data_IF_243169139160
#
_entry.id   IF_243169139160
#
_cell.length_a   1.000
_cell.length_b   1.000
_cell.length_c   1.000
_cell.angle_alpha   90.00
_cell.angle_beta   90.00
_cell.angle_gamma   90.00
#
_symmetry.space_group_name_H-M   'P 1'
#
loop_
_entity.id
_entity.type
_entity.pdbx_description
1 polymer ?
#
# COMPACT_ATOMS: atom_id res chain seq x y z
N UNK A 1 6.28 8.85 18.74
CA UNK A 1 7.50 8.40 17.99
C UNK A 1 7.97 9.13 16.73
N UNK A 2 9.19 9.95 17.11
CA UNK A 2 10.13 10.28 15.36
C UNK A 2 10.75 9.45 14.33
N UNK A 3 10.46 9.86 13.71
CA UNK A 3 10.93 8.81 12.37
C UNK A 3 12.17 7.89 12.77
N UNK A 4 13.24 9.29 13.88
CA UNK A 4 14.72 8.61 13.23
C UNK A 4 14.38 6.81 14.79
N UNK A 5 13.85 7.49 16.26
CA UNK A 5 13.62 6.38 16.71
C UNK A 5 12.81 5.15 15.80
N UNK A 6 11.97 5.55 15.46
CA UNK A 6 11.43 4.28 14.79
C UNK A 6 12.81 3.11 13.95
N UNK A 7 13.06 4.29 12.53
CA UNK A 7 14.27 3.30 12.36
C UNK A 7 15.11 2.78 12.99
N UNK A 8 15.17 3.50 14.16
CA UNK A 8 16.75 2.85 14.75
C UNK A 8 16.32 1.56 15.51
N UNK A 9 15.06 1.48 16.21
CA UNK A 9 14.29 0.21 16.55
C UNK A 9 13.62 -0.63 15.63
N UNK A 10 13.43 -0.22 14.38
CA UNK A 10 13.26 -1.46 13.30
C UNK A 10 14.24 -1.95 12.82
N UNK A 11 15.40 -1.34 12.65
CA UNK A 11 16.90 -1.95 12.40
C UNK A 11 17.30 -3.10 13.49
N UNK A 12 16.76 -2.50 14.74
CA UNK A 12 17.19 -3.93 16.02
C UNK A 12 16.80 -5.22 15.96
N UNK A 13 15.15 -4.54 16.00
CA UNK A 13 14.59 -5.65 15.40
C UNK A 13 14.65 -6.93 14.06
N UNK A 14 14.79 -6.24 13.32
CA UNK A 14 15.07 -6.80 11.72
C UNK A 14 16.31 -7.13 11.32
N UNK A 15 17.40 -6.27 11.46
CA UNK A 15 18.44 -6.42 11.38
C UNK A 15 18.96 -5.13 10.47
N UNK A 16 20.53 -4.36 10.52
CA UNK A 16 20.96 -3.53 9.65
C UNK A 16 20.49 -3.39 8.17
N UNK A 17 20.38 -4.70 7.70
CA UNK A 17 20.15 -4.70 6.19
C UNK A 17 18.46 -4.71 6.15
N UNK A 18 17.82 -4.69 6.94
CA UNK A 18 16.52 -4.65 6.80
C UNK A 18 15.79 -3.52 6.19
N UNK A 19 14.99 -3.98 4.82
CA UNK A 19 14.55 -2.72 4.51
C UNK A 19 13.44 -2.01 4.81
N UNK A 20 13.63 -0.54 4.92
CA UNK A 20 12.61 0.46 5.51
C UNK A 20 11.49 0.44 5.10
N UNK A 21 10.07 0.28 5.31
CA UNK A 21 8.98 0.58 5.10
C UNK A 21 8.93 1.63 4.60
N UNK A 22 8.03 1.43 3.35
CA UNK A 22 7.35 2.59 2.58
C UNK A 22 6.48 3.33 3.61
N UNK A 23 6.27 4.76 3.12
CA UNK A 23 4.84 4.80 3.29
C UNK A 23 3.57 5.91 2.53
N UNK A 24 2.54 5.92 2.76
CA UNK A 24 2.17 6.50 1.36
C UNK A 24 0.98 7.51 1.95
N UNK A 25 0.18 8.66 1.29
CA UNK A 25 -0.15 9.91 1.74
C UNK A 25 -1.01 10.47 0.44
N UNK A 26 -2.11 11.17 0.28
CA UNK A 26 -2.55 11.76 -0.26
C UNK A 26 -2.33 13.49 -0.03
N UNK A 27 -2.15 14.35 -1.22
CA UNK A 27 -1.91 15.50 -1.38
C UNK A 27 -2.12 16.05 -2.64
N UNK A 28 -2.76 17.49 -2.27
CA UNK A 28 -2.92 18.37 -3.91
C UNK A 28 -1.66 18.88 -4.55
N UNK A 29 -0.86 18.80 -3.97
CA UNK A 29 0.79 19.31 -3.88
C UNK A 29 1.59 18.13 -4.78
N UNK A 30 1.84 18.48 -5.96
CA UNK A 30 2.99 17.60 -6.63
C UNK A 30 4.32 17.17 -6.17
N UNK A 31 4.81 16.43 -5.02
CA UNK A 31 6.40 16.00 -4.14
C UNK A 31 7.22 15.34 -4.60
N UNK A 32 6.40 14.64 -5.90
CA UNK A 32 7.73 13.48 -6.19
C UNK A 32 7.34 13.47 -8.24
N UNK A 33 8.28 12.54 -8.94
CA UNK A 33 8.06 12.22 -10.18
C UNK A 33 6.74 11.47 -10.18
N UNK A 34 6.27 12.40 -11.54
CA UNK A 34 4.46 12.10 -11.88
C UNK A 34 4.63 11.27 -13.10
N UNK A 35 5.95 10.13 -13.70
CA UNK A 35 5.90 9.83 -14.76
C UNK A 35 4.50 8.72 -15.02
N UNK A 36 4.06 8.77 -16.48
CA UNK A 36 3.03 7.22 -16.47
C UNK A 36 3.94 5.70 -16.47
N UNK A 37 3.50 4.99 -14.92
CA UNK A 37 3.69 4.12 -15.35
C UNK A 37 3.04 2.59 -15.86
N UNK A 38 3.48 2.14 -17.36
CA UNK A 38 2.66 0.86 -17.33
C UNK A 38 2.39 0.12 -16.91
N UNK A 39 1.13 -0.46 -16.89
CA UNK A 39 0.90 -1.25 -16.70
C UNK A 39 1.04 -1.43 -14.81
N UNK A 40 1.04 -2.42 -13.99
CA UNK A 40 1.19 -2.22 -12.46
C UNK A 40 1.65 -1.55 -11.65
N UNK A 41 1.36 -0.37 -11.27
CA UNK A 41 1.56 0.88 -10.50
C UNK A 41 2.64 0.56 -9.58
N UNK A 42 2.91 -0.57 -9.15
CA UNK A 42 3.87 -1.31 -8.13
C UNK A 42 5.74 -1.38 -9.14
N UNK A 43 5.27 -0.60 -9.97
CA UNK A 43 6.35 -0.82 -10.32
C UNK A 43 7.06 0.48 -10.02
N UNK A 44 6.36 1.27 -10.10
CA UNK A 44 7.03 2.74 -9.56
C UNK A 44 7.75 2.16 -7.97
N UNK A 45 7.26 1.61 -7.35
CA UNK A 45 8.10 0.97 -5.84
C UNK A 45 9.72 0.65 -5.96
N UNK A 46 9.93 0.38 -7.11
CA UNK A 46 11.68 0.52 -7.16
C UNK A 46 12.31 1.92 -6.98
N UNK A 47 11.46 2.87 -7.16
CA UNK A 47 12.34 4.21 -7.56
C UNK A 47 12.16 4.50 -6.02
N UNK A 48 10.72 4.18 -5.26
CA UNK A 48 10.82 4.34 -3.93
C UNK A 48 12.08 4.10 -3.10
N UNK A 49 11.99 2.32 -3.31
CA UNK A 49 12.91 1.67 -2.55
C UNK A 49 14.62 2.58 -2.67
N UNK A 50 14.50 2.89 -3.83
CA UNK A 50 15.67 3.61 -4.22
C UNK A 50 15.56 5.11 -3.72
N UNK A 51 14.94 5.34 -2.75
CA UNK A 51 14.56 6.43 -1.96
C UNK A 51 14.32 7.80 -2.64
N UNK A 52 13.38 7.48 -4.02
CA UNK A 52 12.81 8.79 -4.98
C UNK A 52 11.37 8.67 -4.23
N UNK A 53 10.54 10.14 -4.42
CA UNK A 53 9.64 10.05 -4.05
C UNK A 53 8.59 10.09 -5.52
N UNK A 54 7.50 9.28 -5.56
CA UNK A 54 6.76 9.63 -7.16
C UNK A 54 5.35 9.41 -6.52
N UNK A 55 4.70 10.11 -7.40
CA UNK A 55 3.53 10.93 -7.38
C UNK A 55 2.40 10.47 -7.98
N UNK A 56 1.47 9.80 -8.10
CA UNK A 56 0.19 8.80 -8.57
C UNK A 56 -0.70 9.90 -8.77
N UNK A 57 -1.73 9.56 -10.24
CA UNK A 57 -2.85 9.97 -10.13
C UNK A 57 -3.88 9.37 -11.08
N UNK A 58 -4.97 9.66 -11.46
CA UNK A 58 -5.90 9.02 -12.45
C UNK A 58 -5.40 8.61 -14.00
N UNK A 59 -4.12 10.15 -13.93
CA UNK A 59 -3.92 9.91 -15.28
C UNK A 59 -2.60 8.90 -15.77
N UNK A 60 -1.53 9.22 -14.67
CA UNK A 60 -0.53 8.26 -14.71
C UNK A 60 -0.35 6.78 -14.18
N UNK A 61 -1.24 6.59 -13.31
CA UNK A 61 -1.47 5.00 -13.30
C UNK A 61 -1.63 4.65 -14.26
N UNK A 62 -0.93 3.35 -14.83
CA UNK A 62 -1.58 2.87 -16.05
C UNK A 62 -2.33 1.44 -16.01
N UNK A 63 -2.82 0.91 -14.88
CA UNK A 63 -3.65 -0.29 -14.73
C UNK A 63 -4.99 0.79 -14.11
N UNK A 64 -6.19 -0.73 -14.72
CA UNK A 64 -7.67 -0.03 -13.84
C UNK A 64 -7.53 -0.48 -12.62
N UNK A 65 -6.92 -1.73 -12.13
CA UNK A 65 -7.27 -2.34 -10.87
C UNK A 65 -6.61 -0.59 -9.52
N UNK A 66 -5.23 -0.62 -10.55
CA UNK A 66 -4.54 0.23 -9.46
C UNK A 66 -5.24 1.41 -9.28
N UNK A 67 -5.96 2.07 -10.14
CA UNK A 67 -6.70 3.63 -10.05
C UNK A 67 -7.84 3.35 -8.96
N UNK A 68 -8.62 1.89 -9.28
CA UNK A 68 -9.77 1.83 -8.19
C UNK A 68 -8.92 1.56 -7.23
N UNK A 69 -8.23 0.82 -6.71
CA UNK A 69 -7.88 0.75 -5.17
C UNK A 69 -7.10 1.43 -5.36
N UNK A 70 -6.64 2.46 -5.69
CA UNK A 70 -5.89 4.02 -4.99
C UNK A 70 -7.02 5.06 -4.58
N UNK A 71 -8.08 4.89 -5.06
CA UNK A 71 -9.62 5.53 -4.89
C UNK A 71 -9.75 6.85 -6.36
N UNK A 72 -8.85 6.53 -6.81
CA UNK A 72 -8.89 7.36 -7.99
C UNK A 72 -9.91 7.42 -9.36
N UNK A 73 -10.82 6.39 -9.26
CA UNK A 73 -12.09 5.26 -10.28
C UNK A 73 -12.80 4.95 -9.56
N UNK A 74 -13.92 4.89 -9.59
CA UNK A 74 -14.88 3.70 -9.74
C UNK A 74 -14.59 2.24 -10.32
N UNK A 75 -15.14 1.52 -9.32
CA UNK A 75 -14.44 -0.14 -10.02
C UNK A 75 -14.88 -0.59 -11.71
N UNK A 76 -13.99 -0.74 -12.31
CA UNK A 76 -14.11 -1.24 -13.65
C UNK A 76 -15.49 -2.41 -13.39
N UNK A 77 -16.06 -2.28 -14.43
CA UNK A 77 -16.83 -3.51 -14.60
C UNK A 77 -16.68 -4.86 -15.15
N UNK A 78 -15.55 -4.84 -15.40
CA UNK A 78 -14.99 -5.92 -15.48
C UNK A 78 -13.98 -6.82 -14.81
N UNK A 79 -13.90 -6.02 -13.39
CA UNK A 79 -12.98 -6.56 -12.30
C UNK A 79 -13.24 -7.61 -11.58
N UNK A 80 -14.63 -7.75 -11.48
CA UNK A 80 -15.22 -9.67 -10.71
C UNK A 80 -15.15 -10.18 -11.75
N UNK A 81 -14.99 -10.10 -13.10
CA UNK A 81 -15.27 -11.47 -13.99
C UNK A 81 -13.71 -11.47 -13.95
N UNK A 82 -12.59 -10.51 -14.44
CA UNK A 82 -11.70 -10.88 -14.74
C UNK A 82 -10.74 -11.02 -13.21
N UNK A 83 -10.79 -11.25 -11.90
CA UNK A 83 -10.36 -11.65 -11.06
C UNK A 83 -10.66 -13.19 -10.36
N UNK A 84 -12.08 -13.22 -10.79
CA UNK A 84 -12.69 -14.62 -10.62
C UNK A 84 -11.99 -15.45 -11.80
N UNK A 85 -13.05 -15.33 -13.04
CA UNK A 85 -12.69 -16.15 -13.89
C UNK A 85 -11.10 -16.33 -14.95
N UNK A 86 -10.97 -15.48 -15.07
CA UNK A 86 -9.08 -15.35 -15.35
C UNK A 86 -8.28 -15.48 -14.76
N UNK A 87 -8.18 -14.64 -13.53
CA UNK A 87 -6.89 -15.12 -12.80
C UNK A 87 -7.30 -15.67 -11.23
N UNK A 88 -8.70 -16.13 -11.20
CA UNK A 88 -8.77 -17.34 -10.39
C UNK A 88 -8.91 -17.19 -8.80
N UNK A 89 -8.59 -16.18 -8.48
CA UNK A 89 -8.76 -15.69 -6.76
C UNK A 89 -10.14 -15.58 -6.16
N UNK A 90 -10.83 -15.52 -6.72
CA UNK A 90 -12.20 -16.37 -6.22
C UNK A 90 -13.04 -17.27 -6.75
N UNK A 91 -13.91 -17.76 -6.29
CA UNK A 91 -14.73 -18.91 -7.60
C UNK A 91 -15.74 -18.31 -8.19
N UNK A 92 -15.95 -16.72 -7.77
CA UNK A 92 -17.32 -16.20 -8.51
C UNK A 92 -17.12 -14.54 -8.57
N UNK A 93 -17.79 -14.00 -9.50
CA UNK A 93 -17.71 -12.72 -9.54
C UNK A 93 -18.34 -11.99 -8.37
N UNK A 94 -19.69 -12.33 -7.94
CA UNK A 94 -19.87 -11.90 -6.50
C UNK A 94 -19.21 -11.88 -5.49
N UNK A 95 -18.61 -13.18 -5.67
CA UNK A 95 -17.43 -13.23 -4.26
C UNK A 95 -16.18 -11.95 -3.92
N UNK A 96 -16.10 -11.69 -5.08
CA UNK A 96 -15.04 -10.44 -5.61
C UNK A 96 -15.88 -9.30 -4.91
N UNK A 97 -16.80 -9.47 -5.57
CA UNK A 97 -17.55 -8.16 -4.94
C UNK A 97 -17.82 -7.87 -3.31
N UNK A 98 -18.31 -9.21 -3.02
CA UNK A 98 -18.33 -9.00 -1.50
C UNK A 98 -16.46 -8.71 -0.84
N UNK A 99 -15.95 -9.38 -1.66
CA UNK A 99 -14.89 -8.90 -0.91
C UNK A 99 -14.26 -8.16 -0.83
N UNK A 100 -14.39 -7.27 -1.91
CA UNK A 100 -14.24 -5.66 -2.10
C UNK A 100 -14.75 -4.66 -1.34
N UNK A 101 -16.01 -5.32 -0.76
CA UNK A 101 -16.70 -4.56 0.33
C UNK A 101 -16.75 -4.72 1.48
N UNK A 102 -15.58 -5.84 1.71
CA UNK A 102 -15.65 -6.17 3.16
C UNK A 102 -14.51 -5.24 3.68
N UNK A 103 -13.28 -5.53 2.66
CA UNK A 103 -12.18 -4.61 2.71
C UNK A 103 -12.33 -3.06 2.59
N UNK A 104 -13.19 -2.78 2.11
CA UNK A 104 -13.10 -1.34 1.54
C UNK A 104 -12.17 -0.84 0.62
N UNK A 105 -12.24 -0.03 0.37
CA UNK A 105 -11.12 1.15 -0.66
C UNK A 105 -10.98 2.42 -0.12
N UNK A 106 -9.66 2.33 -0.39
CA UNK A 106 -9.30 4.05 -0.46
C UNK A 106 -10.22 4.75 -1.45
N UNK A 107 -10.26 6.37 -1.01
CA UNK A 107 -11.30 7.38 -1.66
C UNK A 107 -9.80 8.48 -1.83
N UNK A 108 -9.72 8.84 -3.11
CA UNK A 108 -8.49 9.70 -3.37
C UNK A 108 -9.02 10.66 -3.39
N UNK A 109 -9.29 11.87 -1.70
CA UNK A 109 -9.73 12.96 -1.51
C UNK A 109 -9.07 14.19 -2.32
N UNK A 110 -7.70 14.20 -2.58
CA UNK A 110 -7.15 14.58 -3.27
C UNK A 110 -5.71 14.34 -4.45
N UNK A 111 -5.61 15.50 -5.27
CA UNK A 111 -5.65 15.26 -6.71
C UNK A 111 -4.09 13.71 -6.68
N UNK A 112 -3.05 13.88 -5.80
CA UNK A 112 -2.05 12.66 -5.80
C UNK A 112 -2.17 12.02 -4.43
N UNK A 113 -1.28 11.08 -5.13
CA UNK A 113 -1.01 9.87 -3.85
C UNK A 113 0.47 9.73 -4.01
N UNK A 114 0.83 9.87 -3.05
CA UNK A 114 2.76 9.96 -3.01
C UNK A 114 2.77 8.42 -2.36
N UNK A 115 4.41 8.04 -2.63
CA UNK A 115 4.87 6.92 -1.95
C UNK A 115 6.29 7.65 -1.96
N UNK A 116 6.96 7.17 -0.56
CA UNK A 116 8.24 7.61 -0.54
C UNK A 116 8.97 6.72 0.61
N UNK A 117 10.25 6.15 0.52
CA UNK A 117 10.53 5.39 1.92
C UNK A 117 10.44 6.11 3.45
N UNK A 118 10.11 5.61 4.46
CA UNK A 118 10.04 6.71 5.54
C UNK A 118 11.13 7.28 6.22
N UNK A 119 12.51 7.34 5.63
CA UNK A 119 13.58 7.87 5.95
C UNK A 119 13.37 9.34 4.67
N UNK A 120 12.45 9.56 3.92
CA UNK A 120 12.28 10.40 3.02
C UNK A 120 11.46 11.64 3.22
N UNK A 121 10.41 11.28 4.56
CA UNK A 121 9.72 12.08 5.09
C UNK A 121 9.86 12.95 6.01
N UNK A 122 9.22 14.03 6.67
CA UNK A 122 9.73 14.85 8.04
C UNK A 122 9.08 14.91 8.81
N UNK A 123 7.59 13.71 8.29
CA UNK A 123 6.57 13.89 9.50
C UNK A 123 6.14 12.35 8.68
N UNK A 124 5.10 11.74 10.02
CA UNK A 124 3.93 11.06 9.77
C UNK A 124 2.50 11.06 9.81
N UNK A 125 2.33 12.22 10.27
CA UNK A 125 1.09 12.52 10.51
C UNK A 125 -0.02 12.75 9.55
N UNK A 126 0.79 12.90 8.40
CA UNK A 126 -0.29 13.15 7.02
C UNK A 126 -0.59 11.79 6.61
N UNK A 127 0.40 10.88 6.86
CA UNK A 127 0.61 9.60 6.39
C UNK A 127 -0.87 8.62 6.46
N UNK A 128 -1.61 7.77 5.06
CA UNK A 128 -2.92 7.27 5.11
C UNK A 128 -2.46 5.85 5.39
N UNK A 129 -0.89 5.37 5.60
CA UNK A 129 -0.65 3.89 6.11
C UNK A 129 1.22 3.47 5.81
N UNK A 130 1.04 2.64 6.27
CA UNK A 130 2.68 2.52 6.05
C UNK A 130 2.82 0.61 5.40
N UNK A 131 4.02 0.28 4.28
CA UNK A 131 3.73 -0.80 3.42
C UNK A 131 5.20 -1.37 4.27
N UNK A 132 5.18 -2.80 4.37
CA UNK A 132 6.32 -3.26 4.72
C UNK A 132 6.86 -4.12 3.43
N UNK A 133 7.65 -4.41 2.70
CA UNK A 133 8.22 -5.18 2.23
C UNK A 133 9.13 -6.10 3.15
N UNK A 134 8.47 -7.42 3.60
CA UNK A 134 8.76 -7.85 4.92
C UNK A 134 9.07 -9.37 3.83
N UNK A 135 9.52 -9.85 4.52
CA UNK A 135 10.21 -11.54 4.61
C UNK A 135 9.48 -12.20 5.35
N UNK A 136 9.50 -13.70 5.10
CA UNK A 136 8.72 -14.81 6.76
C UNK A 136 9.41 -13.98 7.71
N UNK A 137 10.32 -13.76 8.22
CA UNK A 137 10.67 -13.57 9.36
C UNK A 137 10.50 -12.37 9.90
N UNK A 138 10.07 -11.10 9.26
CA UNK A 138 9.81 -9.80 9.37
C UNK A 138 8.64 -9.69 9.63
N UNK A 139 7.63 -10.66 8.75
CA UNK A 139 6.65 -10.71 8.54
C UNK A 139 5.60 -11.64 10.09
N UNK A 140 6.45 -12.20 10.68
CA UNK A 140 5.58 -12.92 11.54
C UNK A 140 6.24 -12.41 12.32
N UNK A 141 7.26 -11.40 12.86
CA UNK A 141 7.46 -10.25 13.93
C UNK A 141 6.66 -9.51 13.94
N UNK A 142 6.34 -8.89 12.99
CA UNK A 142 5.08 -7.45 13.08
C UNK A 142 3.91 -8.13 13.08
N UNK A 143 3.65 -9.46 12.42
CA UNK A 143 1.87 -10.03 13.22
C UNK A 143 2.40 -10.32 14.75
N UNK A 144 3.34 -10.54 15.10
CA UNK A 144 3.40 -10.63 16.48
C UNK A 144 3.32 -9.34 17.28
N UNK A 145 3.82 -8.76 16.45
CA UNK A 145 3.79 -6.87 17.58
C UNK A 145 2.24 -6.35 17.32
N UNK A 146 1.65 -6.59 15.96
CA UNK A 146 0.42 -5.64 15.94
C UNK A 146 -0.76 -6.91 17.07
N UNK A 147 -0.56 -7.97 17.50
CA UNK A 147 -0.99 -8.72 18.68
C UNK A 147 -0.44 -8.27 20.22
N UNK A 148 0.51 -7.64 20.30
CA UNK A 148 1.28 -8.02 21.72
C UNK A 148 0.39 -7.50 22.90
N UNK A 149 -0.11 -6.25 21.79
CA UNK A 149 -1.36 -5.56 23.38
C UNK A 149 -2.41 -5.28 23.20
N UNK A 150 -3.19 -5.88 22.02
CA UNK A 150 -4.26 -5.49 21.03
C UNK A 150 -5.09 -7.47 20.82
N UNK A 151 -6.21 -7.59 21.57
CA UNK A 151 -6.62 -8.70 21.93
C UNK A 151 -8.31 -9.01 20.93
N UNK A 152 -7.99 -7.34 19.72
CA UNK A 152 -8.98 -7.01 18.83
C UNK A 152 -9.26 -8.36 18.01
N UNK A 153 -10.37 -8.52 17.64
CA UNK A 153 -10.29 -9.79 16.63
C UNK A 153 -9.92 -9.32 14.95
N UNK A 154 -10.06 -7.99 14.75
CA UNK A 154 -9.58 -7.00 13.77
C UNK A 154 -8.25 -6.30 13.96
N UNK A 155 -7.16 -6.76 14.26
CA UNK A 155 -6.21 -6.46 14.74
C UNK A 155 -5.41 -7.10 13.74
N UNK A 156 -5.27 -8.15 13.37
CA UNK A 156 -4.79 -8.42 11.63
C UNK A 156 -5.77 -8.89 10.67
N UNK A 157 -6.13 -8.27 9.88
CA UNK A 157 -6.86 -8.64 8.88
C UNK A 157 -6.05 -9.11 7.64
N UNK A 158 -6.06 -10.10 7.17
CA UNK A 158 -5.84 -11.09 6.15
C UNK A 158 -6.54 -11.75 5.61
N UNK A 159 -8.11 -11.03 4.86
CA UNK A 159 -8.51 -11.31 4.02
C UNK A 159 -8.13 -11.82 2.29
N UNK A 160 -7.07 -12.78 2.35
CA UNK A 160 -6.13 -13.14 0.99
C UNK A 160 -7.17 -14.31 0.61
N UNK A 161 -7.19 -14.33 -0.68
CA UNK A 161 -8.17 -14.96 -1.58
C UNK A 161 -6.57 -15.91 -2.27
#
# INVERSE_FOLDING_TARGET
MDIQTFIQNFKEAFGENAELPLVFWYSDILEGTAEKINGCFFKGMKTVREGGIISLNAENIGCGGGKFYTGFTEMPERVPTFVSLKEKYKQTPEMVIDFIQQIGVLKAEKKYLHFARIDKVASLEQMEGVMFIANPDMLSGLTTWAYYDNNAEDGVVSLFG
#
